data_IF_978445352509
#
_entry.id   IF_978445352509
#
_cell.length_a   1.000
_cell.length_b   1.000
_cell.length_c   1.000
_cell.angle_alpha   90.00
_cell.angle_beta   90.00
_cell.angle_gamma   90.00
#
_symmetry.space_group_name_H-M   'P 1'
#
loop_
_entity.id
_entity.type
_entity.pdbx_description
1 polymer ?
#
# COMPACT_ATOMS: atom_id res chain seq x y z
N UNK A 1 17.00 22.29 -4.55
CA UNK A 1 17.03 21.28 -3.73
C UNK A 1 15.72 20.38 -3.74
N UNK A 2 15.83 19.43 -4.71
CA UNK A 2 14.59 18.04 -4.46
C UNK A 2 13.86 17.63 -3.06
N UNK A 3 13.27 17.78 -2.53
CA UNK A 3 13.08 17.11 -1.49
C UNK A 3 12.99 15.77 -1.64
N UNK A 4 13.26 15.06 -0.81
CA UNK A 4 13.49 13.50 -0.53
C UNK A 4 11.80 12.66 -1.15
N UNK A 5 11.64 12.02 -2.20
CA UNK A 5 10.81 11.32 -2.05
C UNK A 5 9.97 10.88 -1.11
N UNK A 6 8.39 10.71 -1.41
CA UNK A 6 7.54 10.11 -0.11
C UNK A 6 7.83 8.65 -0.34
N UNK A 7 7.81 8.51 0.88
CA UNK A 7 8.41 6.20 0.75
C UNK A 7 6.61 6.11 1.68
N UNK A 8 6.20 5.39 1.15
CA UNK A 8 4.82 4.17 1.03
C UNK A 8 5.30 2.93 1.24
N UNK A 9 4.95 2.52 2.21
CA UNK A 9 5.34 1.05 2.27
C UNK A 9 4.20 0.21 2.55
N UNK A 10 4.21 -0.89 2.01
CA UNK A 10 3.18 -1.83 1.89
C UNK A 10 3.81 -3.46 3.03
N UNK A 11 3.84 -3.25 3.97
CA UNK A 11 3.86 -4.26 4.90
C UNK A 11 3.14 -4.89 6.14
N UNK A 12 3.22 -6.23 6.17
CA UNK A 12 2.45 -7.47 6.92
C UNK A 12 3.44 -8.85 6.53
N UNK A 13 3.93 -9.35 7.76
CA UNK A 13 4.71 -10.40 7.73
C UNK A 13 3.92 -11.77 7.13
N UNK A 14 2.91 -11.66 6.91
CA UNK A 14 1.50 -12.49 6.44
C UNK A 14 1.83 -12.62 4.60
N UNK A 15 1.23 -13.98 4.54
CA UNK A 15 1.30 -13.81 2.98
C UNK A 15 -0.13 -13.54 1.97
N UNK A 16 -0.53 -13.30 1.19
CA UNK A 16 -1.60 -13.54 1.13
C UNK A 16 -3.07 -12.05 1.22
N UNK A 17 -2.24 -11.36 2.28
CA UNK A 17 -3.12 -10.01 2.89
C UNK A 17 -3.41 -9.29 1.39
N UNK A 18 -2.87 -9.05 0.28
CA UNK A 18 -3.25 -8.14 -0.73
C UNK A 18 -2.20 -7.07 -0.64
N UNK A 19 -0.45 -7.35 -0.44
CA UNK A 19 0.33 -6.05 -0.25
C UNK A 19 0.86 -5.70 -1.29
N UNK A 20 0.80 -6.46 -2.55
CA UNK A 20 1.74 -6.12 -4.19
C UNK A 20 0.54 -5.91 -4.53
N UNK A 21 -1.10 -6.20 -4.41
CA UNK A 21 -2.10 -6.00 -5.47
C UNK A 21 -2.31 -4.34 -5.03
N UNK A 22 -2.36 -4.08 -3.84
CA UNK A 22 -2.82 -2.93 -3.46
C UNK A 22 -1.58 -1.54 -3.62
N UNK A 23 -0.24 -2.49 -3.35
CA UNK A 23 0.79 -1.10 -3.68
C UNK A 23 0.88 -0.95 -5.62
N UNK A 24 0.40 -1.87 -6.25
CA UNK A 24 0.53 -1.33 -7.65
C UNK A 24 -0.28 -0.50 -8.37
N UNK A 25 -2.06 -1.41 -7.42
CA UNK A 25 -3.47 -0.14 -7.40
C UNK A 25 -2.86 1.18 -7.43
N UNK A 26 -2.39 1.15 -6.15
CA UNK A 26 -2.02 2.71 -5.32
C UNK A 26 -1.02 3.44 -6.36
N UNK A 27 0.21 2.68 -6.73
CA UNK A 27 0.93 3.24 -7.52
C UNK A 27 0.56 3.47 -8.67
N UNK A 28 -0.17 2.87 -9.73
CA UNK A 28 -1.00 3.30 -10.73
C UNK A 28 -1.86 4.37 -10.58
N UNK A 29 -2.63 4.40 -9.04
CA UNK A 29 -3.31 5.66 -9.22
C UNK A 29 -2.62 6.94 -8.95
N UNK A 30 -1.51 6.68 -8.08
CA UNK A 30 -0.79 8.05 -8.13
C UNK A 30 -0.08 8.78 -9.26
N UNK A 31 0.21 7.66 -10.31
CA UNK A 31 0.75 8.23 -11.79
C UNK A 31 -0.72 8.54 -12.28
N UNK A 32 -1.56 8.14 -12.57
CA UNK A 32 -2.85 8.86 -13.11
C UNK A 32 -3.21 10.42 -12.57
N UNK A 33 -2.88 10.17 -11.59
CA UNK A 33 -2.80 11.79 -10.93
C UNK A 33 -1.61 13.18 -11.07
N UNK A 34 -0.88 12.11 -11.83
CA UNK A 34 0.21 13.24 -12.72
C UNK A 34 1.56 13.08 -11.80
N UNK A 35 1.74 12.33 -10.60
CA UNK A 35 2.85 11.70 -9.45
C UNK A 35 3.73 10.77 -10.28
N UNK A 36 4.83 11.42 -10.11
CA UNK A 36 6.48 10.37 -10.34
C UNK A 36 6.57 9.43 -9.13
N UNK A 37 6.21 7.99 -10.30
CA UNK A 37 6.32 7.06 -8.70
C UNK A 37 7.58 5.89 -9.16
N UNK A 38 8.01 5.93 -8.19
CA UNK A 38 9.10 4.52 -8.61
C UNK A 38 8.66 3.63 -7.47
N UNK A 39 8.97 2.22 -7.79
CA UNK A 39 8.40 1.44 -7.26
C UNK A 39 9.31 0.16 -6.57
N UNK A 40 9.41 -0.60 -5.44
CA UNK A 40 10.41 -1.27 -5.29
C UNK A 40 9.95 -2.92 -4.83
N UNK A 41 10.41 -4.10 -5.32
CA UNK A 41 9.94 -5.13 -4.48
C UNK A 41 11.00 -5.74 -3.75
N UNK A 42 10.48 -5.84 -2.57
CA UNK A 42 11.74 -6.64 -1.54
C UNK A 42 11.51 -7.70 -1.68
N UNK A 43 10.70 -8.34 -2.38
CA UNK A 43 10.68 -9.86 -2.36
C UNK A 43 11.13 -10.62 -3.76
N UNK A 44 12.81 -10.63 -3.65
CA UNK A 44 13.05 -11.19 -5.02
C UNK A 44 12.93 -12.86 -5.08
N UNK A 45 12.07 -13.79 -4.63
CA UNK A 45 11.51 -15.00 -4.48
C UNK A 45 10.29 -14.76 -5.66
N UNK A 46 9.07 -14.05 -4.70
CA UNK A 46 7.78 -13.83 -5.58
C UNK A 46 7.84 -13.03 -6.40
N UNK A 47 8.42 -11.47 -6.42
CA UNK A 47 8.73 -10.57 -7.64
C UNK A 47 7.17 -9.95 -7.87
N UNK A 48 5.75 -10.40 -7.48
CA UNK A 48 4.97 -9.87 -7.49
C UNK A 48 4.80 -8.62 -8.50
N UNK A 49 5.40 -7.29 -7.41
CA UNK A 49 5.07 -5.87 -7.62
C UNK A 49 5.80 -5.91 -8.86
N UNK A 50 6.62 -6.34 -8.95
CA UNK A 50 8.14 -6.62 -10.23
C UNK A 50 7.18 -6.89 -11.66
N UNK A 51 6.77 -8.35 -11.65
CA UNK A 51 6.21 -9.01 -12.59
C UNK A 51 4.87 -7.87 -12.85
N UNK A 52 3.93 -7.71 -12.13
CA UNK A 52 2.89 -6.74 -12.57
C UNK A 52 3.27 -5.64 -13.50
N UNK A 53 4.33 -4.62 -13.14
CA UNK A 53 4.64 -3.75 -13.86
C UNK A 53 5.54 -4.13 -15.18
N UNK A 54 6.21 -5.40 -15.29
CA UNK A 54 7.09 -5.93 -16.47
C UNK A 54 5.69 -6.29 -17.86
N UNK A 55 4.65 -7.11 -16.75
CA UNK A 55 3.29 -7.20 -17.74
C UNK A 55 2.49 -6.07 -18.08
N UNK A 56 2.94 -5.00 -17.43
CA UNK A 56 2.24 -3.80 -17.65
C UNK A 56 2.89 -3.13 -19.11
N UNK A 57 4.35 -2.91 -18.95
CA UNK A 57 5.22 -2.35 -19.89
C UNK A 57 5.08 -3.29 -21.52
N UNK A 58 4.99 -4.64 -21.00
CA UNK A 58 4.94 -5.65 -22.16
C UNK A 58 3.24 -5.37 -23.12
N UNK A 59 2.63 -5.13 -22.21
CA UNK A 59 1.22 -5.06 -22.78
C UNK A 59 0.84 -3.72 -23.35
N UNK A 60 1.89 -2.39 -22.94
CA UNK A 60 1.79 -1.00 -23.87
C UNK A 60 2.59 -1.41 -25.20
N UNK A 61 3.66 -2.32 -24.96
CA UNK A 61 4.33 -2.44 -26.37
C UNK A 61 3.71 -3.56 -27.23
N UNK A 62 2.89 -4.04 -27.23
CA UNK A 62 2.56 -4.78 -27.58
C UNK A 62 1.34 -4.29 -28.51
N UNK A 63 0.24 -3.43 -27.52
CA UNK A 63 -0.72 -2.77 -28.04
C UNK A 63 -0.50 -1.51 -28.28
N UNK A 64 0.63 -0.73 -28.69
CA UNK A 64 1.40 0.34 -29.24
C UNK A 64 0.62 1.52 -27.84
N UNK A 65 0.33 1.03 -26.84
CA UNK A 65 -0.11 2.02 -25.78
C UNK A 65 0.73 3.18 -24.76
N UNK A 66 0.50 4.26 -24.26
CA UNK A 66 0.57 4.72 -22.98
C UNK A 66 0.38 4.36 -22.02
N UNK A 67 0.33 4.62 -20.59
CA UNK A 67 -0.33 4.09 -19.60
C UNK A 67 0.49 4.44 -18.25
N UNK A 68 0.13 5.53 -17.21
CA UNK A 68 0.78 6.11 -16.52
C UNK A 68 0.87 4.57 -15.63
N UNK A 69 2.55 4.87 -14.75
CA UNK A 69 2.96 3.68 -14.20
C UNK A 69 3.95 4.07 -13.37
N UNK A 70 4.69 3.66 -12.81
CA UNK A 70 5.99 3.69 -11.93
C UNK A 70 7.03 3.15 -12.84
N UNK A 71 8.86 3.83 -12.66
CA UNK A 71 9.79 3.33 -12.42
C UNK A 71 9.54 1.83 -11.17
N UNK A 72 10.32 0.72 -11.56
CA UNK A 72 9.93 -0.14 -10.92
C UNK A 72 11.04 -1.25 -11.26
N UNK A 73 11.95 -1.65 -10.20
CA UNK A 73 12.76 -3.14 -9.59
C UNK A 73 12.63 -3.68 -8.65
N UNK A 74 13.28 -4.60 -8.79
CA UNK A 74 13.39 -5.78 -7.96
C UNK A 74 14.84 -5.21 -6.81
N UNK A 75 14.40 -5.85 -5.47
CA UNK A 75 16.08 -5.75 -5.25
C UNK A 75 16.64 -6.55 -4.70
N UNK A 76 18.04 -7.01 -4.91
CA UNK A 76 18.44 -7.99 -4.80
C UNK A 76 19.72 -7.87 -3.79
N UNK A 77 19.94 -6.90 -3.01
CA UNK A 77 21.26 -6.22 -2.37
C UNK A 77 21.72 -6.85 -1.53
N UNK A 78 21.93 -6.92 -0.61
CA UNK A 78 22.55 -7.92 0.81
C UNK A 78 22.54 -6.67 2.29
N UNK A 79 22.61 -5.59 2.05
CA UNK A 79 22.57 -4.97 2.74
C UNK A 79 21.70 -3.53 3.38
N UNK A 80 21.79 -3.01 3.75
CA UNK A 80 20.37 -1.62 4.22
C UNK A 80 21.05 -0.77 3.59
N UNK A 81 22.76 -0.48 3.67
CA UNK A 81 23.41 0.66 2.29
C UNK A 81 23.04 0.15 0.87
N UNK A 82 22.80 -0.80 0.58
CA UNK A 82 22.61 -0.93 -0.71
C UNK A 82 20.94 -1.07 -1.25
N UNK A 83 20.21 -0.52 0.01
CA UNK A 83 18.48 -0.51 -0.38
C UNK A 83 18.58 0.93 -0.01
N UNK A 84 19.43 1.57 0.57
CA UNK A 84 18.89 2.81 0.60
C UNK A 84 19.48 3.70 -0.64
N UNK A 85 20.84 3.26 -1.38
CA UNK A 85 21.49 3.79 -2.43
C UNK A 85 20.52 2.92 -3.84
N UNK A 86 20.23 2.35 -4.08
CA UNK A 86 18.54 1.66 -4.73
C UNK A 86 18.15 2.62 -4.65
N UNK A 87 17.18 2.82 -3.69
CA UNK A 87 16.09 3.74 -3.41
C UNK A 87 16.63 4.88 -3.56
N UNK A 88 17.72 5.76 -3.55
CA UNK A 88 17.73 6.83 -4.28
C UNK A 88 18.03 6.89 -5.50
N UNK A 89 18.72 5.93 -6.22
CA UNK A 89 18.83 5.90 -7.74
C UNK A 89 17.22 5.95 -8.33
N UNK A 90 16.61 5.01 -8.02
CA UNK A 90 15.71 4.62 -8.40
C UNK A 90 14.68 5.76 -8.10
N UNK A 91 14.58 6.34 -7.30
CA UNK A 91 13.77 7.27 -6.89
C UNK A 91 14.11 8.41 -6.80
N UNK A 92 15.46 9.22 -7.77
CA UNK A 92 16.08 10.32 -7.80
C UNK A 92 15.17 11.62 -8.47
N UNK A 93 14.10 11.27 -9.31
CA UNK A 93 12.92 12.27 -10.05
C UNK A 93 11.50 12.01 -9.39
N UNK A 94 11.64 10.72 -8.45
CA UNK A 94 9.95 10.83 -8.03
C UNK A 94 9.46 11.46 -7.19
N UNK A 95 8.23 11.93 -7.27
CA UNK A 95 7.76 12.36 -5.97
C UNK A 95 6.95 10.85 -4.72
N UNK A 96 6.82 9.93 -4.99
CA UNK A 96 6.67 8.81 -4.61
C UNK A 96 7.66 7.71 -4.66
N UNK A 97 8.01 6.83 -3.94
CA UNK A 97 8.78 5.39 -3.86
C UNK A 97 7.79 4.84 -2.45
N UNK A 98 7.25 3.47 -3.74
CA UNK A 98 6.60 2.40 -3.04
C UNK A 98 7.50 1.46 -2.94
N UNK A 99 7.36 0.83 -1.66
CA UNK A 99 8.19 -0.40 -1.08
C UNK A 99 7.08 -1.56 -1.41
N UNK A 100 6.90 -3.05 -2.21
CA UNK A 100 6.06 -4.01 -1.34
C UNK A 100 7.26 -4.75 -1.08
N UNK A 101 6.50 -5.85 0.95
CA UNK A 101 7.61 -6.55 1.57
C UNK A 101 7.27 -8.04 1.12
N UNK A 102 7.60 -8.52 1.52
CA UNK A 102 7.70 -9.81 1.33
C UNK A 102 6.58 -10.23 2.82
N UNK A 103 5.81 -11.61 2.87
CA UNK A 103 4.81 -12.18 3.41
C UNK A 103 5.51 -13.03 4.65
N UNK A 104 6.70 -12.39 4.95
CA UNK A 104 7.39 -12.71 6.21
C UNK A 104 8.31 -12.10 6.78
N UNK A 105 9.01 -12.49 8.15
CA UNK A 105 9.81 -11.49 8.59
C UNK A 105 11.22 -11.38 7.58
N UNK A 106 11.75 -10.15 7.58
CA UNK A 106 12.52 -9.36 6.61
C UNK A 106 13.14 -8.34 7.07
N UNK A 107 14.68 -8.43 7.41
CA UNK A 107 15.38 -6.93 7.40
C UNK A 107 15.22 -5.84 6.73
N UNK A 108 15.10 -6.17 5.54
CA UNK A 108 14.98 -5.31 4.30
C UNK A 108 13.64 -4.75 4.77
N UNK A 109 12.47 -5.40 4.52
CA UNK A 109 10.93 -4.89 5.07
C UNK A 109 11.28 -4.19 6.59
N UNK A 110 11.51 -4.64 7.54
CA UNK A 110 11.64 -4.02 9.00
C UNK A 110 12.21 -2.62 8.50
N UNK A 111 13.48 -2.74 7.99
CA UNK A 111 13.79 -1.09 7.54
C UNK A 111 13.08 -0.10 6.71
N UNK A 112 12.30 -0.79 5.80
CA UNK A 112 11.96 0.40 5.42
C UNK A 112 10.24 0.18 5.61
N UNK A 113 9.94 -0.35 6.54
CA UNK A 113 8.79 -0.08 7.42
C UNK A 113 8.87 1.21 8.34
N UNK A 114 9.79 1.13 9.10
CA UNK A 114 10.45 1.92 10.20
C UNK A 114 10.87 3.21 9.42
N UNK A 115 11.07 3.39 8.45
CA UNK A 115 11.35 4.82 7.28
C UNK A 115 10.59 5.15 6.64
N UNK A 116 9.11 4.67 6.55
CA UNK A 116 8.45 5.37 5.81
C UNK A 116 7.19 6.35 5.98
N UNK A 117 7.04 6.77 5.18
CA UNK A 117 6.48 8.56 5.69
C UNK A 117 5.00 7.96 5.66
N UNK A 118 4.28 7.11 4.58
CA UNK A 118 3.20 6.06 5.15
C UNK A 118 3.32 4.57 5.06
N UNK A 119 3.29 3.73 6.07
CA UNK A 119 3.07 2.43 6.34
C UNK A 119 1.84 2.13 5.87
N UNK A 120 1.58 1.32 5.33
CA UNK A 120 0.21 0.48 4.97
C UNK A 120 0.44 -0.93 5.26
N UNK A 121 -0.39 -1.18 6.25
CA UNK A 121 -0.42 -2.62 6.42
C UNK A 121 -1.98 -3.20 6.14
N UNK A 122 -1.78 -3.90 4.90
CA UNK A 122 -2.98 -4.40 4.40
C UNK A 122 -3.49 -5.97 5.09
N UNK A 123 -4.41 -6.57 5.92
CA UNK A 123 -4.49 -7.37 6.84
C UNK A 123 -6.14 -7.67 6.23
N UNK A 124 -6.64 -9.32 5.92
CA UNK A 124 -7.59 -9.89 5.58
C UNK A 124 -8.32 -9.88 6.85
N UNK A 125 -9.87 -9.68 6.62
CA UNK A 125 -11.34 -9.51 7.52
C UNK A 125 -11.20 -10.48 8.32
N UNK A 126 -10.13 -11.07 9.42
CA UNK A 126 -10.36 -12.28 10.00
C UNK A 126 -9.50 -11.99 11.63
N UNK A 127 -10.00 -12.80 12.44
CA UNK A 127 -9.89 -12.26 13.66
C UNK A 127 -8.20 -13.32 13.70
N UNK A 128 -7.90 -14.40 12.66
CA UNK A 128 -6.50 -14.71 12.98
C UNK A 128 -5.40 -13.57 12.49
N UNK A 129 -5.63 -12.50 11.68
CA UNK A 129 -4.97 -11.71 11.29
C UNK A 129 -4.67 -10.11 12.32
N UNK A 130 -5.17 -10.18 13.34
CA UNK A 130 -5.39 -9.43 14.38
C UNK A 130 -3.95 -9.88 14.87
N UNK A 131 -3.97 -10.97 15.02
CA UNK A 131 -2.07 -11.61 15.99
C UNK A 131 -1.06 -10.45 15.03
N UNK A 132 -1.04 -10.08 13.75
CA UNK A 132 -0.23 -9.51 13.56
C UNK A 132 0.06 -8.31 13.89
N UNK A 133 -0.96 -7.93 14.46
CA UNK A 133 -1.30 -6.14 15.23
C UNK A 133 -0.69 -6.34 16.86
N UNK A 134 -1.89 -7.46 17.25
CA UNK A 134 -1.87 -7.53 19.07
C UNK A 134 -2.64 -9.00 19.24
N UNK A 135 -2.66 -9.76 19.86
CA UNK A 135 -3.37 -10.68 21.01
C UNK A 135 -4.91 -9.65 21.30
N UNK A 136 -5.81 -10.29 20.89
CA UNK A 136 -7.49 -10.06 21.31
C UNK A 136 -7.97 -11.21 22.43
N UNK A 137 -8.73 -10.44 23.26
CA UNK A 137 -9.75 -11.58 24.00
C UNK A 137 -10.63 -11.98 23.34
N UNK A 138 -10.88 -12.94 23.06
CA UNK A 138 -12.18 -13.86 22.33
C UNK A 138 -13.68 -13.09 23.01
N UNK A 139 -13.48 -13.00 24.19
CA UNK A 139 -14.95 -12.91 24.63
C UNK A 139 -14.93 -11.25 25.33
N UNK A 140 -13.87 -10.69 25.17
CA UNK A 140 -14.59 -8.95 25.96
C UNK A 140 -13.51 -8.07 24.83
N UNK A 141 -13.04 -8.53 23.29
CA UNK A 141 -11.93 -7.91 22.50
C UNK A 141 -11.12 -6.90 23.03
N UNK A 142 -10.58 -7.32 24.26
CA UNK A 142 -9.78 -6.54 24.86
C UNK A 142 -8.80 -6.88 24.91
N UNK A 143 -7.25 -5.81 23.76
CA UNK A 143 -6.16 -5.87 23.63
C UNK A 143 -5.32 -6.46 25.31
N UNK A 144 -4.82 -7.87 25.12
CA UNK A 144 -4.19 -8.33 25.89
C UNK A 144 -2.35 -8.25 25.54
N UNK A 145 -2.10 -8.22 24.02
CA UNK A 145 -0.64 -7.96 24.44
C UNK A 145 -0.44 -7.48 23.03
N UNK A 146 0.07 -6.46 22.98
CA UNK A 146 1.36 -6.22 21.01
C UNK A 146 1.79 -7.24 20.47
N UNK A 147 1.91 -7.41 19.06
CA UNK A 147 2.60 -8.30 18.61
C UNK A 147 3.66 -7.52 18.63
N UNK A 148 5.05 -8.19 18.51
CA UNK A 148 6.19 -8.21 17.98
C UNK A 148 6.28 -6.81 16.64
N UNK A 149 6.01 -7.31 15.39
CA UNK A 149 5.95 -6.11 14.64
C UNK A 149 4.92 -4.66 15.27
N UNK A 150 4.05 -4.47 15.96
CA UNK A 150 3.44 -3.55 15.92
C UNK A 150 4.35 -3.05 17.45
N UNK A 151 4.81 -3.15 18.33
CA UNK A 151 5.86 -2.70 19.04
C UNK A 151 7.39 -2.02 18.29
N UNK A 152 7.73 -2.78 17.24
CA UNK A 152 9.02 -2.43 16.34
C UNK A 152 8.27 -1.28 15.85
N UNK A 153 6.42 -0.82 15.31
CA UNK A 153 6.36 0.08 14.41
C UNK A 153 6.24 0.86 15.44
N UNK A 154 5.74 0.89 16.52
CA UNK A 154 5.46 1.97 17.97
C UNK A 154 7.02 3.04 18.08
N UNK A 155 7.69 1.99 18.53
CA UNK A 155 9.35 2.65 18.93
C UNK A 155 9.82 2.99 17.45
N UNK A 156 9.48 3.50 16.10
CA UNK A 156 9.84 3.95 15.20
C UNK A 156 9.26 4.92 15.30
N UNK A 157 7.84 4.78 15.10
CA UNK A 157 7.06 6.21 15.20
C UNK A 157 7.60 6.94 15.95
N UNK A 158 7.72 6.65 17.56
CA UNK A 158 8.24 7.15 18.67
C UNK A 158 9.32 7.97 18.29
N UNK A 159 10.45 6.99 18.23
CA UNK A 159 11.79 7.67 17.55
C UNK A 159 11.90 8.85 16.41
N UNK A 160 10.60 8.54 15.57
CA UNK A 160 10.90 9.61 14.23
C UNK A 160 10.22 10.97 14.83
N UNK A 161 9.14 10.54 16.13
CA UNK A 161 8.77 11.68 16.36
C UNK A 161 9.63 12.45 17.32
N UNK A 162 10.66 12.40 17.96
CA UNK A 162 11.60 12.62 18.87
C UNK A 162 12.35 13.40 17.49
N UNK A 163 13.29 12.97 16.83
CA UNK A 163 13.28 13.96 15.56
C UNK A 163 13.12 14.37 15.05
N UNK A 164 11.56 14.59 15.08
CA UNK A 164 11.00 15.51 14.41
C UNK A 164 10.90 16.84 14.44
N UNK A 165 11.13 16.85 16.40
CA UNK A 165 11.69 18.45 16.43
C UNK A 165 13.17 19.50 15.80
N UNK A 166 13.96 18.12 15.72
CA UNK A 166 15.44 18.94 15.09
C UNK A 166 15.26 18.67 13.29
N UNK A 167 15.07 17.81 12.91
CA UNK A 167 14.86 17.44 11.52
C UNK A 167 13.64 17.73 10.85
N UNK A 168 12.64 17.95 10.85
CA UNK A 168 11.65 18.65 10.09
C UNK A 168 11.12 17.42 9.22
N UNK A 169 11.58 16.24 9.95
CA UNK A 169 10.51 14.72 9.47
C UNK A 169 9.19 15.02 9.80
N UNK A 170 8.47 14.71 8.82
CA UNK A 170 6.73 14.40 9.26
C UNK A 170 6.94 13.30 9.36
N UNK A 171 5.44 13.36 10.90
CA UNK A 171 5.13 11.74 11.43
C UNK A 171 4.86 10.83 10.61
N UNK A 172 5.50 9.75 11.04
CA UNK A 172 4.58 8.37 10.56
C UNK A 172 3.38 8.20 10.52
N UNK A 173 2.24 8.07 9.39
CA UNK A 173 1.26 7.83 9.02
C UNK A 173 0.90 5.93 9.27
N UNK A 174 0.33 5.18 10.10
CA UNK A 174 0.59 3.73 10.13
C UNK A 174 -1.19 4.19 9.41
N UNK A 175 -1.56 2.98 8.39
CA UNK A 175 -2.79 2.47 8.34
C UNK A 175 -2.61 1.22 8.17
N UNK A 176 -3.87 0.75 8.78
CA UNK A 176 -4.44 -0.94 8.56
C UNK A 176 -5.30 -0.55 7.80
N UNK A 177 -5.21 -1.60 6.38
CA UNK A 177 -6.02 -1.17 5.29
C UNK A 177 -6.81 -3.14 5.42
N UNK A 178 -8.29 -2.71 5.90
CA UNK A 178 -8.96 -4.43 5.88
C UNK A 178 -9.25 -4.20 4.29
N UNK A 179 -8.73 -5.14 3.89
CA UNK A 179 -8.60 -5.86 2.92
C UNK A 179 -9.40 -7.51 2.81
N UNK A 180 -10.09 -7.72 1.69
CA UNK A 180 -11.25 -9.01 1.64
C UNK A 180 -12.26 -9.21 2.27
N UNK A 181 -12.55 -7.85 2.34
CA UNK A 181 -13.81 -7.78 3.52
C UNK A 181 -15.24 -9.05 3.00
N UNK A 182 -15.46 -9.47 2.92
CA UNK A 182 -16.24 -10.93 3.11
C UNK A 182 -17.57 -10.15 3.66
N UNK A 183 -18.60 -10.26 2.49
CA UNK A 183 -20.15 -9.69 3.31
C UNK A 183 -20.74 -11.11 4.10
N UNK A 184 -20.08 -11.07 5.20
CA UNK A 184 -20.39 -11.85 6.02
C UNK A 184 -20.99 -11.32 7.56
N UNK A 185 -21.98 -12.14 7.93
CA UNK A 185 -22.29 -11.82 9.22
C UNK A 185 -22.37 -10.23 10.06
N UNK A 186 -23.05 -9.48 10.16
CA UNK A 186 -22.92 -8.13 10.77
C UNK A 186 -22.40 -8.12 12.27
N UNK A 187 -22.66 -9.32 13.03
CA UNK A 187 -22.34 -9.26 14.07
C UNK A 187 -21.00 -9.46 14.42
N UNK A 188 -20.33 -10.29 13.54
CA UNK A 188 -18.76 -10.75 13.31
C UNK A 188 -18.27 -9.31 12.95
N UNK A 189 -18.73 -8.59 11.59
CA UNK A 189 -18.40 -7.42 11.76
C UNK A 189 -17.99 -6.25 12.63
N UNK A 190 -19.27 -6.18 13.56
CA UNK A 190 -18.93 -4.93 14.31
C UNK A 190 -17.76 -5.76 15.45
N UNK A 191 -17.71 -6.53 15.77
CA UNK A 191 -16.81 -7.38 16.42
C UNK A 191 -15.16 -6.81 16.39
N UNK A 192 -14.82 -7.43 14.76
CA UNK A 192 -13.85 -6.85 14.43
C UNK A 192 -13.49 -5.17 14.07
N UNK A 193 -14.80 -4.37 14.16
CA UNK A 193 -14.54 -2.38 14.00
C UNK A 193 -13.72 -2.40 16.10
N UNK A 194 -15.01 -3.20 16.68
CA UNK A 194 -14.48 -3.14 17.89
C UNK A 194 -13.09 -3.32 18.44
N UNK A 195 -12.43 -4.44 18.07
CA UNK A 195 -11.44 -4.71 18.28
C UNK A 195 -10.29 -4.21 17.80
N UNK A 196 -9.97 -3.61 16.32
CA UNK A 196 -9.49 -2.47 15.23
C UNK A 196 -9.80 -1.31 15.97
N UNK A 197 -10.94 -0.82 16.61
CA UNK A 197 -10.57 0.61 17.54
C UNK A 197 -10.20 0.57 18.74
N UNK A 198 -10.25 -0.59 19.25
CA UNK A 198 -9.11 -0.33 20.49
C UNK A 198 -7.66 -0.41 20.26
N UNK A 199 -7.27 -1.40 19.27
CA UNK A 199 -5.75 -1.74 18.66
C UNK A 199 -5.56 -0.09 18.40
N UNK A 200 -6.75 0.73 17.46
CA UNK A 200 -5.94 1.56 17.27
C UNK A 200 -5.45 2.39 17.68
N UNK A 201 -6.47 3.23 19.08
CA UNK A 201 -6.25 3.67 20.50
C UNK A 201 -5.21 3.41 21.01
N UNK A 202 -4.35 2.43 21.21
CA UNK A 202 -3.56 2.49 22.20
C UNK A 202 -2.43 1.97 21.04
N UNK A 203 -2.43 1.61 19.70
CA UNK A 203 -1.27 1.18 18.65
C UNK A 203 -0.61 2.69 18.35
N UNK A 204 -1.64 3.73 17.92
CA UNK A 204 -2.06 4.95 16.76
C UNK A 204 -1.81 4.66 15.97
N UNK A 205 -2.55 3.63 15.12
CA UNK A 205 -2.84 3.70 13.90
C UNK A 205 -4.46 3.99 13.40
N UNK A 206 -4.66 3.93 12.53
CA UNK A 206 -5.90 4.50 11.74
C UNK A 206 -6.39 3.54 10.98
N UNK A 207 -7.39 3.06 10.50
CA UNK A 207 -8.47 2.16 9.63
C UNK A 207 -9.11 2.41 8.46
N UNK A 208 -8.73 2.35 7.24
CA UNK A 208 -9.27 1.82 6.03
C UNK A 208 -9.77 1.41 5.77
N UNK A 209 -11.27 1.36 5.03
CA UNK A 209 -11.24 0.16 3.94
C UNK A 209 -10.28 -0.31 2.90
N UNK A 210 -9.93 -1.44 2.71
CA UNK A 210 -9.62 -1.98 1.53
C UNK A 210 -10.22 -2.46 0.38
N UNK A 211 -9.31 -3.66 -0.58
CA UNK A 211 -9.81 -4.00 -2.01
C UNK A 211 -11.02 -5.03 -1.40
N UNK A 212 -12.25 -5.32 -1.66
CA UNK A 212 -12.50 -6.35 -1.27
C UNK A 212 -12.52 -7.59 -2.34
N UNK A 213 -12.33 -9.04 -2.02
CA UNK A 213 -12.01 -10.37 -2.53
C UNK A 213 -12.40 -9.93 -4.10
N UNK A 214 -11.97 -10.17 -5.28
CA UNK A 214 -12.25 -9.99 -6.52
C UNK A 214 -11.60 -11.01 -7.35
N UNK A 215 -12.18 -11.49 -8.07
CA UNK A 215 -11.64 -12.64 -9.68
C UNK A 215 -10.95 -11.46 -10.43
N UNK A 216 -11.41 -10.57 -10.79
CA UNK A 216 -10.56 -8.88 -11.68
C UNK A 216 -9.57 -8.84 -11.57
N UNK A 217 -8.86 -8.86 -9.92
CA UNK A 217 -7.56 -8.39 -9.85
C UNK A 217 -6.65 -9.64 -10.00
N UNK A 218 -6.97 -10.82 -9.97
CA UNK A 218 -6.38 -11.91 -10.48
C UNK A 218 -6.44 -11.65 -12.00
N UNK A 219 -7.34 -11.50 -12.65
CA UNK A 219 -7.72 -11.48 -14.44
C UNK A 219 -6.44 -10.89 -14.86
N UNK A 220 -6.55 -9.46 -14.43
CA UNK A 220 -5.55 -7.76 -14.27
C UNK A 220 -4.24 -8.56 -14.27
N UNK A 221 -3.54 -9.08 -13.51
CA UNK A 221 -2.85 -9.68 -13.82
C UNK A 221 -1.40 -9.58 -14.63
N UNK A 222 -1.74 -10.61 -15.82
CA UNK A 222 -1.22 -11.02 -16.92
C UNK A 222 -1.10 -9.93 -17.52
N UNK A 223 -2.04 -9.05 -17.78
CA UNK A 223 -1.65 -7.71 -18.82
C UNK A 223 -1.38 -6.75 -17.79
N UNK A 224 -0.70 -6.70 -16.65
CA UNK A 224 -0.40 -5.49 -15.67
C UNK A 224 -1.39 -4.54 -15.83
N UNK A 225 -2.93 -4.72 -16.08
CA UNK A 225 -3.94 -3.38 -16.19
C UNK A 225 -4.60 -3.53 -14.78
N UNK A 226 -5.23 -2.00 -14.49
CA UNK A 226 -5.65 -2.47 -13.43
C UNK A 226 -6.91 -1.36 -13.54
N UNK A 227 -7.41 -1.27 -12.66
CA UNK A 227 -9.11 -1.16 -12.39
C UNK A 227 -9.22 0.54 -13.01
N UNK A 228 -8.09 1.37 -13.43
CA UNK A 228 -7.82 2.45 -13.80
C UNK A 228 -7.57 2.99 -15.18
N UNK A 229 -7.54 1.75 -15.64
CA UNK A 229 -7.35 1.75 -17.04
C UNK A 229 -8.56 1.00 -18.67
N UNK A 230 -9.30 2.57 -18.12
CA UNK A 230 -10.49 2.65 -18.55
C UNK A 230 -10.83 2.35 -20.06
N UNK A 231 -10.36 2.42 -20.92
CA UNK A 231 -9.96 2.44 -22.55
C UNK A 231 -9.59 1.06 -22.81
N UNK A 232 -9.15 0.47 -21.50
CA UNK A 232 -8.27 -1.12 -22.10
C UNK A 232 -9.00 -2.36 -21.33
N UNK A 233 -10.39 -2.30 -20.84
CA UNK A 233 -10.68 -3.22 -20.29
C UNK A 233 -11.90 -3.71 -20.71
N UNK A 234 -12.43 -3.07 -22.14
CA UNK A 234 -13.53 -3.32 -22.52
C UNK A 234 -14.79 -2.75 -21.33
N UNK A 235 -15.89 -3.57 -22.02
CA UNK A 235 -17.30 -3.04 -20.75
C UNK A 235 -17.19 -3.50 -19.49
N UNK A 236 -17.01 -2.48 -18.65
CA UNK A 236 -17.11 -2.78 -17.47
C UNK A 236 -18.70 -3.14 -16.83
N UNK A 237 -18.38 -4.40 -16.23
CA UNK A 237 -19.92 -4.57 -15.32
C UNK A 237 -19.41 -3.90 -14.19
N UNK A 238 -21.19 -3.95 -13.41
CA UNK A 238 -21.22 -3.12 -11.87
C UNK A 238 -19.96 -3.38 -10.80
N UNK A 239 -20.36 -4.71 -11.13
CA UNK A 239 -18.88 -5.38 -10.12
C UNK A 239 -17.25 -4.50 -10.22
N UNK A 240 -17.42 -4.47 -11.51
CA UNK A 240 -15.66 -3.46 -11.30
C UNK A 240 -15.80 -2.05 -11.19
N UNK A 241 -17.40 -1.35 -11.54
CA UNK A 241 -17.61 0.05 -11.15
C UNK A 241 -17.40 -0.04 -9.68
N UNK A 242 -17.74 -0.73 -8.54
CA UNK A 242 -17.60 -1.19 -7.30
C UNK A 242 -16.51 -1.01 -6.85
N UNK A 243 -15.40 -1.75 -7.63
CA UNK A 243 -14.39 -2.09 -6.93
C UNK A 243 -13.19 -1.00 -7.32
N UNK A 244 -13.15 -0.29 -8.78
CA UNK A 244 -13.18 0.74 -9.33
C UNK A 244 -13.22 1.99 -8.05
N UNK A 245 -14.36 2.32 -7.26
CA UNK A 245 -14.80 2.95 -6.35
C UNK A 245 -14.04 2.79 -5.19
N UNK A 246 -14.07 1.28 -4.51
CA UNK A 246 -13.30 0.86 -3.53
C UNK A 246 -11.74 1.29 -3.44
N UNK A 247 -11.24 1.28 -5.06
CA UNK A 247 -9.46 1.30 -5.00
C UNK A 247 -9.41 3.81 -5.36
N UNK A 248 -10.21 4.07 -5.29
CA UNK A 248 -10.38 5.21 -5.24
C UNK A 248 -10.53 6.13 -3.93
N UNK A 249 -11.52 4.83 -3.12
CA UNK A 249 -11.66 5.41 -1.81
C UNK A 249 -10.40 5.35 -0.58
N UNK A 250 -10.15 4.04 -1.11
CA UNK A 250 -8.69 3.53 -0.60
C UNK A 250 -7.58 4.42 -0.92
N UNK A 251 -7.21 5.10 -1.93
CA UNK A 251 -6.30 6.40 -2.54
C UNK A 251 -6.22 7.24 -1.32
N UNK A 252 -7.78 7.94 -1.69
CA UNK A 252 -8.17 8.95 -1.04
C UNK A 252 -7.89 8.97 0.55
N UNK A 253 -8.80 7.86 1.57
CA UNK A 253 -7.85 7.68 2.44
C UNK A 253 -6.37 7.59 2.94
N UNK A 254 -5.78 6.81 2.17
CA UNK A 254 -4.49 7.44 2.40
C UNK A 254 -3.74 8.59 2.63
N UNK A 255 -4.20 9.59 2.36
CA UNK A 255 -4.08 11.20 2.50
C UNK A 255 -2.73 11.79 2.17
N UNK A 256 -2.21 11.02 0.91
CA UNK A 256 -1.14 11.18 0.49
C UNK A 256 -0.68 12.92 0.06
N UNK A 257 0.13 13.71 0.22
CA UNK A 257 0.86 14.66 -0.13
C UNK A 257 0.99 14.58 -1.50
N UNK A 258 -0.13 14.84 -2.28
CA UNK A 258 0.24 14.57 -4.11
C UNK A 258 0.92 16.19 -4.46
N UNK A 259 1.44 16.05 -5.66
CA UNK A 259 2.24 17.71 -6.45
C UNK A 259 1.22 18.05 -6.49
N UNK A 260 1.20 19.59 -6.27
CA UNK A 260 0.66 20.44 -6.74
C UNK A 260 0.73 20.52 -8.43
N UNK A 261 1.21 20.23 -9.27
CA UNK A 261 0.78 19.73 -10.68
C UNK A 261 0.37 18.77 -11.07
N UNK A 262 0.08 17.54 -9.85
CA UNK A 262 -1.01 16.54 -10.13
C UNK A 262 -2.71 17.23 -10.00
N UNK A 263 -3.05 17.94 -10.55
CA UNK A 263 -4.26 18.44 -10.05
C UNK A 263 -4.87 18.27 -11.88
N UNK A 264 -6.63 16.87 -11.68
CA UNK A 264 -6.52 16.39 -12.84
C UNK A 264 -7.29 17.99 -13.97
N UNK A 265 -6.78 17.55 -14.76
CA UNK A 265 -6.95 18.65 -15.93
C UNK A 265 -8.66 18.93 -15.12
N UNK A 266 -9.46 19.81 -15.03
CA UNK A 266 -10.75 20.26 -15.07
C UNK A 266 -11.45 19.73 -16.57
N UNK A 267 -12.08 18.77 -16.50
CA UNK A 267 -12.83 18.63 -17.69
C UNK A 267 -14.39 19.29 -17.36
N UNK A 268 -13.96 20.53 -18.32
CA UNK A 268 -15.32 21.53 -18.18
C UNK A 268 -16.25 20.50 -18.71
N UNK A 269 -17.16 19.93 -17.94
CA UNK A 269 -18.11 19.23 -18.80
C UNK A 269 -19.13 20.88 -19.99
N UNK A 270 -18.41 20.94 -21.55
CA UNK A 270 -19.55 21.82 -21.96
C UNK A 270 -20.65 20.96 -22.30
N UNK A 271 -21.79 22.20 -21.90
CA UNK A 271 -23.24 21.40 -21.97
C UNK A 271 -23.71 20.86 -23.51
#
# INVERSE_FOLDING_TARGET
>A
MTSAPYRIVFANEKGGTGKSTTAVHVAVALAYQGAKVAAIDLDPRQRTLYRYFENRAETQARRGIDLPGAAFDVFTGDSIEALEAHTAEIGQDADFVIFDTPGRDDPFARHAATQADTLVTPMNDSFVDFDLIGQVDAETFKVRRLSFYAELIWEARKTRALKQLHEQRRAMDWVVVRNRVQHVDARNQRRMDQALAELSKRVGFRVAHGLSERVIYRELFPSGLTLLDKGQLGELGTSHLVARQELRSLVANLNLPLPARAAPPHTSEAA
#
